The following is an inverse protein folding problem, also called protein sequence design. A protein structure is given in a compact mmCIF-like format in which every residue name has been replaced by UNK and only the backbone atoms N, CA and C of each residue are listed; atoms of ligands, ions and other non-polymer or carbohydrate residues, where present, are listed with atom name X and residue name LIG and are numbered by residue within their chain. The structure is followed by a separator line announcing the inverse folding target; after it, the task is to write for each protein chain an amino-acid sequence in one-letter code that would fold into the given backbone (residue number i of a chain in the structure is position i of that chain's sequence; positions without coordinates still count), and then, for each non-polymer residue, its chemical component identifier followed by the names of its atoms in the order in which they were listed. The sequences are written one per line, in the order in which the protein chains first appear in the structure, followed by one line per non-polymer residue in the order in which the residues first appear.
data_IF_455266639664
#
_entry.id   IF_455266639664
#
_cell.length_a   1.000
_cell.length_b   1.000
_cell.length_c   1.000
_cell.angle_alpha   90.00
_cell.angle_beta   90.00
_cell.angle_gamma   90.00
#
_symmetry.space_group_name_H-M   'P 1'
#
loop_
_entity.id
_entity.type
_entity.pdbx_description
1 polymer ?
#
# COMPACT_ATOMS: atom_id res chain seq x y z
N UNK A 1 22.85 -2.67 -13.12
CA UNK A 1 21.83 -3.48 -12.47
C UNK A 1 22.50 -4.48 -12.53
N UNK A 2 22.78 -5.65 -11.84
CA UNK A 2 22.28 -7.02 -11.14
C UNK A 2 20.93 -7.42 -11.13
N UNK A 3 20.61 -7.97 -12.20
CA UNK A 3 19.62 -8.36 -12.31
C UNK A 3 19.05 -9.42 -10.88
N UNK A 4 17.67 -8.61 -10.51
CA UNK A 4 16.67 -9.44 -9.40
C UNK A 4 16.43 -11.08 -9.65
N UNK A 5 16.47 -11.42 -10.76
CA UNK A 5 16.54 -12.72 -11.53
C UNK A 5 17.60 -13.69 -11.22
N UNK A 6 19.04 -13.36 -11.22
CA UNK A 6 19.97 -13.98 -10.56
C UNK A 6 20.43 -14.77 -9.37
N UNK A 7 19.92 -13.46 -8.46
CA UNK A 7 19.63 -13.78 -6.78
C UNK A 7 18.81 -15.23 -6.70
N UNK A 8 17.21 -14.47 -7.10
CA UNK A 8 16.42 -15.60 -7.07
C UNK A 8 16.30 -16.93 -7.52
N UNK A 9 17.33 -16.87 -8.61
CA UNK A 9 17.62 -18.20 -9.34
C UNK A 9 18.31 -18.78 -8.46
N UNK A 10 19.40 -18.38 -7.87
CA UNK A 10 20.19 -18.73 -6.75
C UNK A 10 20.00 -19.48 -5.42
N UNK A 11 18.74 -18.73 -5.12
CA UNK A 11 18.11 -19.03 -3.92
C UNK A 11 17.15 -19.88 -4.37
N UNK A 12 16.70 -20.39 -5.44
CA UNK A 12 15.89 -21.50 -5.77
C UNK A 12 16.52 -22.71 -6.17
N UNK A 13 17.71 -22.40 -6.88
CA UNK A 13 18.56 -23.86 -6.93
C UNK A 13 19.30 -24.46 -5.62
N UNK A 14 19.38 -23.50 -4.34
CA UNK A 14 19.81 -23.85 -3.25
C UNK A 14 18.64 -24.43 -2.34
N UNK A 15 17.16 -24.09 -3.12
CA UNK A 15 15.86 -24.86 -2.46
C UNK A 15 15.47 -26.05 -3.35
N UNK A 16 16.63 -25.97 -3.71
CA UNK A 16 16.01 -27.16 -5.05
C UNK A 16 14.53 -27.22 -6.18
N UNK A 17 14.08 -25.90 -5.78
CA UNK A 17 12.96 -26.08 -6.37
C UNK A 17 12.66 -26.21 -7.79
N UNK A 18 11.43 -27.06 -8.00
CA UNK A 18 11.43 -27.64 -9.62
C UNK A 18 11.61 -26.50 -10.90
N UNK A 19 10.57 -25.01 -10.19
CA UNK A 19 11.27 -23.79 -11.60
C UNK A 19 12.15 -23.50 -11.75
N UNK A 20 13.13 -23.68 -11.14
CA UNK A 20 14.50 -22.97 -11.41
C UNK A 20 14.77 -22.77 -12.49
N UNK A 21 14.60 -23.76 -13.52
CA UNK A 21 15.61 -24.18 -14.82
C UNK A 21 14.20 -22.92 -15.55
N UNK A 22 12.94 -23.07 -15.73
CA UNK A 22 12.07 -22.52 -16.06
C UNK A 22 12.37 -21.12 -16.31
N UNK A 23 12.53 -20.48 -14.57
CA UNK A 23 12.83 -19.16 -14.31
C UNK A 23 14.38 -18.62 -15.07
N UNK A 24 15.24 -19.32 -14.91
CA UNK A 24 16.41 -19.33 -15.33
C UNK A 24 16.70 -18.73 -16.43
N UNK A 25 15.99 -19.61 -17.10
CA UNK A 25 15.16 -19.60 -19.16
C UNK A 25 14.10 -18.40 -18.99
N UNK A 26 13.70 -17.85 -18.59
CA UNK A 26 12.88 -16.92 -18.94
C UNK A 26 13.05 -15.51 -19.03
N UNK A 27 12.99 -14.99 -20.04
CA UNK A 27 13.13 -13.40 -20.64
C UNK A 27 12.56 -12.59 -19.41
N UNK A 28 12.41 -11.99 -18.12
CA UNK A 28 11.47 -11.20 -17.50
C UNK A 28 10.81 -9.86 -18.64
N UNK A 29 9.85 -9.94 -18.40
CA UNK A 29 9.09 -8.56 -19.13
C UNK A 29 8.20 -7.43 -18.31
N UNK A 30 8.75 -6.92 -18.41
CA UNK A 30 8.09 -5.61 -17.37
C UNK A 30 6.69 -5.28 -18.31
N UNK A 31 6.35 -5.78 -17.46
CA UNK A 31 4.59 -5.15 -18.18
C UNK A 31 4.21 -3.66 -18.02
N UNK A 32 3.51 -3.13 -18.84
CA UNK A 32 3.34 -1.43 -19.45
C UNK A 32 1.79 -1.40 -18.53
N UNK A 33 1.72 -0.49 -17.38
CA UNK A 33 0.75 -0.35 -16.52
C UNK A 33 0.45 0.73 -16.89
N UNK A 34 -0.59 1.05 -16.95
CA UNK A 34 -1.62 2.37 -17.62
C UNK A 34 -1.51 3.27 -16.28
N UNK A 35 -1.69 2.64 -15.23
CA UNK A 35 -1.90 3.59 -13.84
C UNK A 35 -0.87 4.08 -13.73
N UNK A 36 0.50 3.92 -14.07
CA UNK A 36 2.34 4.40 -13.72
C UNK A 36 2.37 6.23 -13.21
N UNK A 37 2.67 6.01 -12.25
CA UNK A 37 2.39 7.74 -11.55
C UNK A 37 4.30 8.02 -12.13
N UNK A 38 4.09 9.68 -12.31
CA UNK A 38 5.77 10.14 -12.26
C UNK A 38 5.48 11.16 -11.54
N UNK A 39 5.18 11.50 -10.72
CA UNK A 39 4.65 13.08 -9.81
C UNK A 39 4.07 12.06 -8.70
N UNK A 40 4.00 10.85 -8.36
CA UNK A 40 3.60 10.24 -7.06
C UNK A 40 4.43 9.70 -6.17
N UNK A 41 5.22 10.16 -5.18
CA UNK A 41 5.55 9.52 -4.38
C UNK A 41 5.44 9.35 -3.02
N UNK A 42 4.03 9.48 -2.43
CA UNK A 42 3.72 8.63 -1.31
C UNK A 42 2.26 7.69 -1.22
N UNK A 43 2.50 7.43 -2.41
CA UNK A 43 1.34 6.37 -2.28
C UNK A 43 2.03 4.76 -3.01
N UNK A 44 3.18 5.09 -2.84
CA UNK A 44 3.68 3.51 -2.85
C UNK A 44 3.23 1.91 -2.32
N UNK A 45 2.88 2.21 -1.25
CA UNK A 45 2.32 1.12 -0.11
C UNK A 45 0.82 1.08 -0.60
N UNK A 46 0.24 1.90 -0.81
CA UNK A 46 -1.39 1.72 -1.50
C UNK A 46 -1.42 1.02 -3.07
N UNK A 47 -0.35 1.43 -3.67
CA UNK A 47 0.22 0.54 -5.01
C UNK A 47 0.35 -0.52 -4.49
N UNK A 48 1.24 -1.26 -3.69
CA UNK A 48 1.83 -2.20 -3.11
C UNK A 48 0.46 -3.54 -2.86
N UNK A 49 -0.12 -3.04 -1.90
CA UNK A 49 -1.34 -4.01 -1.33
C UNK A 49 -2.70 -3.83 -1.81
N UNK A 50 -2.59 -3.24 -3.14
CA UNK A 50 -3.37 -3.08 -4.13
C UNK A 50 -3.54 -4.16 -5.22
N UNK A 51 -1.47 -4.40 -5.58
CA UNK A 51 -1.39 -5.38 -6.80
C UNK A 51 -1.41 -6.00 -6.32
N UNK A 52 -0.81 -6.53 -4.70
CA UNK A 52 -1.09 -7.98 -4.04
C UNK A 52 -2.27 -8.45 -3.51
N UNK A 53 -3.40 -7.96 -3.75
CA UNK A 53 -4.76 -8.24 -4.04
C UNK A 53 -5.05 -8.39 -5.36
N UNK A 54 -5.06 -7.69 -6.28
CA UNK A 54 -5.15 -7.60 -7.65
C UNK A 54 -4.69 -9.04 -8.62
N UNK A 55 -3.61 -8.92 -8.42
CA UNK A 55 -2.35 -9.18 -9.37
C UNK A 55 -2.63 -11.30 -9.26
N UNK A 56 -2.92 -11.71 -10.11
CA UNK A 56 -3.24 -12.98 -9.95
C UNK A 56 -2.29 -13.87 -11.66
N UNK A 57 -1.23 -13.13 -11.72
CA UNK A 57 -0.33 -13.92 -12.43
C UNK A 57 -0.99 -13.63 -14.15
N UNK A 58 -1.53 -12.88 -14.40
CA UNK A 58 -2.33 -12.86 -15.40
C UNK A 58 -1.47 -11.45 -16.45
N UNK A 59 -1.37 -11.91 -17.67
CA UNK A 59 -0.69 -10.64 -18.90
C UNK A 59 -1.32 -9.49 -18.87
N UNK A 60 -2.77 -9.87 -18.76
CA UNK A 60 -3.50 -8.26 -19.32
C UNK A 60 -4.34 -8.00 -18.19
N UNK A 61 -3.17 -7.83 -16.99
CA UNK A 61 -3.88 -7.51 -15.47
C UNK A 61 -4.22 -5.69 -15.23
N UNK A 62 -5.46 -5.56 -15.06
CA UNK A 62 -5.35 -4.59 -14.71
C UNK A 62 -6.06 -3.96 -13.08
N UNK A 63 -5.47 -3.43 -12.34
CA UNK A 63 -5.82 -3.34 -11.27
C UNK A 63 -7.42 -2.26 -11.10
N UNK A 64 -7.99 -1.84 -11.94
CA UNK A 64 -8.86 -0.69 -12.04
C UNK A 64 -8.30 0.49 -11.89
N UNK A 65 -7.24 0.39 -11.83
CA UNK A 65 -6.62 2.63 -11.22
C UNK A 65 -6.82 3.61 -13.03
N UNK A 66 -7.38 4.44 -12.95
CA UNK A 66 -7.24 5.52 -14.13
C UNK A 66 -5.94 5.45 -14.11
N UNK A 67 -4.93 6.60 -15.36
CA UNK A 67 -4.09 6.48 -15.70
C UNK A 67 -3.76 8.28 -14.44
N UNK A 68 -2.62 8.43 -14.35
CA UNK A 68 -2.26 9.31 -13.43
C UNK A 68 -2.92 10.89 -13.79
N UNK A 69 -3.99 11.21 -12.90
CA UNK A 69 -5.07 12.22 -13.18
C UNK A 69 -5.47 12.43 -11.63
N UNK A 70 -5.95 13.68 -11.41
CA UNK A 70 -6.55 13.81 -10.51
C UNK A 70 -7.67 12.65 -9.77
N UNK A 71 -8.36 12.35 -10.96
CA UNK A 71 -9.33 11.02 -10.85
C UNK A 71 -8.67 9.89 -10.03
N UNK A 72 -7.45 9.60 -10.56
CA UNK A 72 -6.55 8.37 -9.99
C UNK A 72 -5.73 8.74 -8.40
N UNK A 73 -5.93 10.29 -8.20
CA UNK A 73 -5.37 10.83 -6.80
C UNK A 73 -6.63 10.26 -5.99
N UNK A 74 -8.05 10.68 -6.50
CA UNK A 74 -8.96 10.10 -5.44
C UNK A 74 -9.38 8.62 -5.44
N UNK A 75 -9.06 7.95 -6.71
CA UNK A 75 -9.21 6.61 -6.32
C UNK A 75 -8.15 6.02 -5.16
N UNK A 76 -6.54 6.47 -5.16
CA UNK A 76 -5.98 6.33 -4.21
C UNK A 76 -6.23 6.30 -2.76
N UNK A 77 -6.78 7.45 -2.80
CA UNK A 77 -7.65 8.46 -1.75
C UNK A 77 -8.28 7.63 -0.63
N UNK A 78 -9.20 7.07 -1.53
CA UNK A 78 -10.23 6.07 -1.20
C UNK A 78 -9.66 4.92 -1.11
N UNK A 79 -8.65 4.27 -1.56
CA UNK A 79 -8.15 3.54 -1.26
C UNK A 79 -7.39 3.35 0.00
N UNK A 80 -6.31 4.11 0.25
CA UNK A 80 -5.83 4.82 1.38
C UNK A 80 -6.41 4.58 2.55
N UNK A 81 -7.52 5.20 2.67
CA UNK A 81 -8.98 5.06 3.44
C UNK A 81 -8.97 3.98 3.97
N UNK A 82 -9.50 2.86 3.29
CA UNK A 82 -9.94 1.61 3.06
C UNK A 82 -8.96 0.65 3.67
N UNK A 83 -7.60 0.90 3.39
CA UNK A 83 -6.56 -0.24 4.13
C UNK A 83 -6.14 0.26 5.17
N UNK A 84 -6.06 1.77 5.52
CA UNK A 84 -6.00 2.35 6.89
C UNK A 84 -7.18 1.97 7.95
N UNK A 85 -8.25 1.47 7.94
CA UNK A 85 -9.41 1.32 8.27
C UNK A 85 -9.39 -0.17 8.67
N UNK A 86 -9.13 -1.08 7.52
CA UNK A 86 -8.87 -2.63 7.88
C UNK A 86 -7.34 -2.74 8.32
N UNK A 87 -6.52 -2.06 8.53
CA UNK A 87 -5.43 -2.29 9.91
C UNK A 87 -6.06 -2.05 10.98
N UNK A 88 -6.17 -1.10 10.85
CA UNK A 88 -6.67 -0.02 12.56
C UNK A 88 -7.53 -1.15 13.14
N UNK A 89 -8.85 -1.74 12.63
CA UNK A 89 -9.72 -2.58 12.77
C UNK A 89 -9.45 -4.10 12.82
N UNK A 90 -8.27 -4.41 12.43
CA UNK A 90 -7.63 -5.81 11.78
C UNK A 90 -7.72 -6.44 13.34
N UNK A 91 -8.36 -7.71 13.82
CA UNK A 91 -7.83 -8.84 15.09
C UNK A 91 -6.35 -8.71 14.97
N UNK A 92 -5.73 -8.90 14.10
CA UNK A 92 -4.02 -9.02 13.86
C UNK A 92 -3.75 -7.49 14.86
N UNK A 93 -3.96 -6.70 14.51
CA UNK A 93 -3.96 -5.37 15.34
C UNK A 93 -3.74 -5.64 16.81
N UNK A 94 -2.33 -6.08 17.52
CA UNK A 94 -2.29 -5.70 18.68
C UNK A 94 -2.43 -4.77 19.92
N UNK A 95 -2.51 -3.74 18.89
CA UNK A 95 -2.96 -2.62 19.54
C UNK A 95 -4.42 -1.81 18.95
N UNK A 96 -5.19 -2.48 19.02
CA UNK A 96 -6.32 -2.31 18.20
C UNK A 96 -7.31 -1.67 19.58
N UNK A 97 -7.02 -2.67 20.61
CA UNK A 97 -8.36 -2.34 21.74
C UNK A 97 -7.77 -0.92 22.50
N UNK A 98 -6.83 -1.03 22.67
CA UNK A 98 -6.37 0.49 23.01
C UNK A 98 -6.34 1.46 21.77
N UNK A 99 -6.32 1.60 20.38
CA UNK A 99 -7.04 2.56 19.75
C UNK A 99 -8.72 2.66 19.39
N UNK A 100 -9.65 1.22 20.02
CA UNK A 100 -10.87 1.67 20.48
C UNK A 100 -11.32 2.34 21.66
N UNK A 101 -10.64 2.24 22.47
CA UNK A 101 -10.91 3.06 23.45
C UNK A 101 -10.39 4.42 23.51
N UNK A 102 -9.28 4.82 22.58
CA UNK A 102 -8.87 6.45 22.24
C UNK A 102 -10.21 6.84 21.13
N UNK A 103 -10.61 6.26 20.73
CA UNK A 103 -11.79 6.76 19.18
C UNK A 103 -12.94 6.81 20.52
N UNK A 104 -13.63 5.57 21.47
CA UNK A 104 -14.31 6.23 22.41
C UNK A 104 -14.11 7.68 23.00
N UNK A 105 -13.57 7.64 23.56
CA UNK A 105 -13.07 9.03 24.53
C UNK A 105 -12.85 10.43 23.17
N UNK A 106 -12.44 10.30 22.48
CA UNK A 106 -12.60 11.07 21.43
C UNK A 106 -14.31 11.37 20.69
N UNK A 107 -15.04 10.61 20.82
CA UNK A 107 -16.51 10.36 20.63
C UNK A 107 -17.26 11.15 21.63
N UNK A 108 -16.70 10.75 22.79
CA UNK A 108 -17.43 11.60 23.90
C UNK A 108 -17.58 13.04 23.74
N UNK A 109 -16.46 13.69 23.28
CA UNK A 109 -15.86 15.23 23.03
C UNK A 109 -16.88 16.11 22.61
N UNK A 110 -17.10 17.29 22.61
CA UNK A 110 -17.98 18.37 22.37
C UNK A 110 -17.44 18.11 20.52
N UNK A 111 -18.71 18.32 19.59
CA UNK A 111 -17.82 18.77 18.41
C UNK A 111 -16.65 20.28 18.35
N UNK A 112 -17.05 20.72 18.74
CA UNK A 112 -15.49 21.95 18.85
C UNK A 112 -14.61 21.73 19.22
N UNK A 113 -14.44 20.87 20.71
CA UNK A 113 -12.93 20.27 20.99
C UNK A 113 -12.36 19.09 19.60
N UNK A 114 -13.60 18.47 19.52
CA UNK A 114 -12.94 17.01 18.18
C UNK A 114 -12.80 18.20 17.38
N UNK A 115 -13.30 19.10 16.65
CA UNK A 115 -12.67 19.87 15.72
C UNK A 115 -11.35 20.60 15.95
N UNK A 116 -11.21 21.34 16.54
CA UNK A 116 -9.98 21.85 17.56
C UNK A 116 -8.82 20.66 17.37
N UNK A 117 -9.14 19.50 17.75
CA UNK A 117 -8.14 18.55 18.10
C UNK A 117 -7.94 18.32 16.35
N UNK A 118 -8.61 17.92 15.82
CA UNK A 118 -8.66 17.87 14.45
C UNK A 118 -7.52 18.74 13.00
N UNK A 119 -7.57 20.04 13.60
CA UNK A 119 -7.11 21.33 12.97
C UNK A 119 -5.81 20.89 13.74
N UNK A 120 -5.68 21.15 14.97
CA UNK A 120 -4.26 20.88 15.81
C UNK A 120 -3.38 19.54 14.81
N UNK A 121 -3.91 18.42 14.67
CA UNK A 121 -3.45 17.31 14.14
C UNK A 121 -3.00 17.80 12.80
N UNK A 122 -3.78 18.56 12.19
CA UNK A 122 -3.19 18.89 10.84
C UNK A 122 -2.02 19.66 10.36
N UNK A 123 -2.56 20.76 11.52
CA UNK A 123 -1.66 21.97 11.61
C UNK A 123 0.15 21.49 11.98
N UNK A 124 0.27 20.27 13.03
CA UNK A 124 0.96 19.49 12.70
C UNK A 124 2.10 18.38 12.72
N UNK A 125 1.06 18.18 11.13
CA UNK A 125 1.22 17.00 10.45
C UNK A 125 2.80 16.64 9.92
N UNK A 126 3.25 17.49 9.63
CA UNK A 126 4.73 17.58 8.88
C UNK A 126 6.10 17.33 10.69
N UNK A 127 6.12 17.89 11.16
CA UNK A 127 6.21 17.53 12.44
C UNK A 127 6.28 15.94 12.66
N UNK A 128 5.33 15.23 12.57
CA UNK A 128 5.25 14.30 13.19
C UNK A 128 5.95 13.39 12.04
N UNK A 129 5.65 13.60 10.38
CA UNK A 129 6.64 12.95 9.58
C UNK A 129 8.07 12.97 9.37
N UNK A 130 8.31 13.79 10.33
CA UNK A 130 9.82 14.08 10.04
C UNK A 130 10.87 13.32 11.52
N UNK A 131 9.21 12.57 11.84
CA UNK A 131 10.43 11.60 13.50
C UNK A 131 10.70 10.74 13.63
#
# INVERSE_FOLDING_TARGET
MVTNKKVLVAYLDQVKHPKTERIRNTKPIRMQMKWRTKNNHDDYGVFLMLHMESYHGLKNWDCGLCVESERQKRELDLLRSKYAAKILLSDLNLIKNKFLKLVQVFEENSLDEKKKMIDYAIAHRKERESS
#
